data_IF_616148887434
#
_entry.id   IF_616148887434
#
_cell.length_a   1.000
_cell.length_b   1.000
_cell.length_c   1.000
_cell.angle_alpha   90.00
_cell.angle_beta   90.00
_cell.angle_gamma   90.00
#
_symmetry.space_group_name_H-M   'P 1'
#
loop_
_entity.id
_entity.type
_entity.pdbx_description
1 polymer ?
#
# COMPACT_ATOMS: atom_id res chain seq x y z
N UNK A 1 13.52 -10.85 10.99
CA UNK A 1 13.93 -8.99 10.79
C UNK A 1 14.71 -8.63 12.25
N UNK A 2 15.46 -7.54 11.00
CA UNK A 2 16.18 -7.24 12.08
C UNK A 2 15.95 -5.82 13.07
N UNK A 3 16.45 -6.11 13.62
CA UNK A 3 16.40 -4.64 15.42
C UNK A 3 16.74 -3.14 14.30
N UNK A 4 17.57 -3.19 13.82
CA UNK A 4 18.17 -1.76 13.09
C UNK A 4 16.78 -1.55 12.13
N UNK A 5 16.20 -2.06 11.70
CA UNK A 5 15.31 -1.81 10.34
C UNK A 5 14.05 -1.32 11.53
N UNK A 6 13.79 -1.47 12.30
CA UNK A 6 12.64 -1.32 13.20
C UNK A 6 13.07 -0.26 13.86
N UNK A 7 14.16 0.09 14.19
CA UNK A 7 14.88 1.13 14.83
C UNK A 7 14.86 2.29 13.55
N UNK A 8 15.28 2.31 12.72
CA UNK A 8 15.13 3.38 11.70
C UNK A 8 13.16 3.95 11.16
N UNK A 9 12.36 3.31 11.36
CA UNK A 9 11.16 3.05 11.44
C UNK A 9 10.75 4.21 12.19
N UNK A 10 10.98 3.74 12.98
CA UNK A 10 10.99 4.48 14.67
C UNK A 10 11.28 6.19 14.45
N UNK A 11 12.47 6.01 13.72
CA UNK A 11 13.06 7.53 14.03
C UNK A 11 12.61 8.06 13.13
N UNK A 12 12.68 7.37 11.61
CA UNK A 12 12.20 8.37 10.50
C UNK A 12 10.50 8.38 10.41
N UNK A 13 9.73 8.24 11.10
CA UNK A 13 9.01 8.34 10.73
C UNK A 13 8.03 8.05 9.42
N UNK A 14 8.28 7.27 8.58
CA UNK A 14 8.06 7.18 7.16
C UNK A 14 6.09 7.04 6.84
N UNK A 15 6.05 7.62 5.82
CA UNK A 15 4.73 7.79 5.71
C UNK A 15 4.62 6.70 4.60
N UNK A 16 3.09 5.47 4.87
CA UNK A 16 3.24 4.42 4.36
C UNK A 16 1.92 4.83 3.62
N UNK A 17 1.88 4.80 2.39
CA UNK A 17 0.48 4.69 1.63
C UNK A 17 -0.06 3.67 1.14
N UNK A 18 -1.42 2.99 1.75
CA UNK A 18 -2.02 1.94 1.96
C UNK A 18 -3.20 1.80 0.89
N UNK A 19 -3.35 1.22 0.01
CA UNK A 19 -4.39 0.59 -1.01
C UNK A 19 -5.11 -0.95 -0.63
N UNK A 20 -5.92 -0.98 0.71
CA UNK A 20 -6.19 -2.41 1.56
C UNK A 20 -7.40 -2.35 1.19
N UNK A 21 -8.04 -3.67 1.91
CA UNK A 21 -9.10 -4.07 1.94
C UNK A 21 -10.03 -3.22 3.42
N UNK A 22 -11.83 -3.18 3.10
CA UNK A 22 -12.30 -2.39 4.65
C UNK A 22 -11.60 -3.59 5.23
N UNK A 23 -11.56 -4.87 5.61
CA UNK A 23 -11.18 -6.28 6.33
C UNK A 23 -10.47 -5.25 7.20
N UNK A 24 -8.81 -5.28 6.55
CA UNK A 24 -7.87 -5.19 7.30
C UNK A 24 -7.47 -3.75 7.32
N UNK A 25 -8.13 -2.91 6.63
CA UNK A 25 -7.96 -1.37 6.89
C UNK A 25 -7.35 -0.71 7.94
N UNK A 26 -8.25 -0.91 9.14
CA UNK A 26 -7.72 -0.82 10.65
C UNK A 26 -7.14 -1.25 11.23
N UNK A 27 -6.86 -2.98 11.09
CA UNK A 27 -5.83 -3.43 11.75
C UNK A 27 -4.38 -2.96 10.93
N UNK A 28 -4.46 -2.56 10.13
CA UNK A 28 -3.12 -2.68 9.24
C UNK A 28 -2.64 -0.99 9.49
N UNK A 29 -3.31 0.12 9.77
CA UNK A 29 -3.11 1.22 10.00
C UNK A 29 -2.70 1.13 11.70
N UNK A 30 -3.57 0.64 12.88
CA UNK A 30 -3.01 0.27 14.01
C UNK A 30 -1.43 -0.14 13.84
N UNK A 31 -1.21 -1.18 13.11
CA UNK A 31 -0.06 -2.12 13.08
C UNK A 31 1.18 -1.31 12.74
N UNK A 32 0.69 -0.55 11.82
CA UNK A 32 2.00 0.59 11.21
C UNK A 32 2.56 1.94 12.56
N UNK A 33 1.05 2.23 13.13
CA UNK A 33 1.28 2.92 13.86
C UNK A 33 2.30 2.94 15.32
N UNK A 34 1.74 1.43 15.45
CA UNK A 34 2.81 0.38 15.98
C UNK A 34 4.17 0.42 16.45
N UNK A 35 4.57 0.32 15.19
CA UNK A 35 6.13 -0.09 14.77
C UNK A 35 6.45 1.69 14.55
N UNK A 36 5.57 2.77 14.52
CA UNK A 36 6.26 4.19 14.55
C UNK A 36 5.95 4.47 13.20
N UNK A 37 5.74 3.55 12.07
CA UNK A 37 5.27 4.40 10.34
C UNK A 37 4.25 5.52 10.62
N UNK A 38 3.60 6.13 9.79
CA UNK A 38 2.80 7.16 9.60
C UNK A 38 1.82 6.63 8.25
N UNK A 39 0.95 5.68 8.63
CA UNK A 39 0.10 5.31 7.50
C UNK A 39 -0.92 6.35 7.20
N UNK A 40 -1.15 5.79 5.61
CA UNK A 40 -2.55 6.93 5.08
C UNK A 40 -3.14 6.16 4.56
N UNK A 41 -4.40 6.05 4.37
CA UNK A 41 -5.01 4.94 4.01
C UNK A 41 -6.08 5.59 2.84
N UNK A 42 -5.62 5.38 1.37
CA UNK A 42 -6.45 6.23 0.60
C UNK A 42 -6.16 5.83 -0.87
N UNK A 43 -7.47 5.48 -1.55
CA UNK A 43 -7.95 4.46 -2.81
C UNK A 43 -8.93 5.24 -3.89
N UNK A 44 -9.22 6.56 -3.61
CA UNK A 44 -9.33 7.13 -4.63
C UNK A 44 -8.62 7.88 -6.00
N UNK A 45 -8.79 7.45 -6.87
CA UNK A 45 -8.00 7.58 -8.57
C UNK A 45 -7.33 8.65 -8.35
N UNK A 46 -8.09 10.38 -8.12
CA UNK A 46 -7.61 11.28 -8.12
C UNK A 46 -6.64 11.58 -7.72
N UNK A 47 -6.41 11.04 -6.59
CA UNK A 47 -5.38 11.79 -5.38
C UNK A 47 -4.15 10.52 -5.66
N UNK A 48 -3.92 9.47 -6.04
CA UNK A 48 -3.38 8.28 -6.22
C UNK A 48 -2.17 8.23 -6.72
N UNK A 49 -1.55 9.23 -7.87
CA UNK A 49 -0.08 9.75 -8.25
C UNK A 49 0.15 10.14 -7.54
N UNK A 50 -0.28 11.52 -7.20
CA UNK A 50 0.53 12.74 -6.01
C UNK A 50 0.69 11.76 -5.04
N UNK A 51 -0.08 11.18 -4.31
CA UNK A 51 0.01 10.77 -2.78
C UNK A 51 1.32 9.18 -2.69
N UNK A 52 0.89 8.62 -3.97
CA UNK A 52 2.14 7.44 -3.95
C UNK A 52 3.45 8.10 -4.39
N UNK A 53 3.77 9.17 -4.99
CA UNK A 53 5.42 9.94 -5.18
C UNK A 53 5.62 10.45 -4.14
N UNK A 54 4.74 10.99 -3.08
CA UNK A 54 5.20 11.73 -1.92
C UNK A 54 5.54 10.30 -0.47
N UNK A 55 5.13 8.90 -0.90
CA UNK A 55 5.21 8.49 0.07
C UNK A 55 6.37 8.06 0.38
N UNK A 56 6.90 7.15 1.60
CA UNK A 56 7.97 6.70 1.67
C UNK A 56 8.24 5.10 1.04
N UNK A 57 6.60 4.12 0.97
CA UNK A 57 6.43 2.91 0.83
C UNK A 57 5.15 3.18 0.04
N UNK A 58 4.45 2.25 -0.93
CA UNK A 58 3.41 1.86 -0.54
C UNK A 58 2.79 0.32 -0.96
N UNK A 59 1.76 0.31 -0.04
CA UNK A 59 1.25 -1.10 -0.50
C UNK A 59 -0.03 -1.21 -1.04
N UNK A 60 0.03 -2.15 -1.66
CA UNK A 60 -0.93 -3.01 -2.85
C UNK A 60 -1.59 -4.44 -2.31
N UNK A 61 -3.06 -4.48 -1.40
CA UNK A 61 -3.42 -5.36 -0.86
C UNK A 61 -5.31 -5.69 -1.78
N UNK A 62 -4.95 -6.97 -2.66
CA UNK A 62 -5.94 -6.99 -3.70
C UNK A 62 -7.01 -7.92 -2.55
N UNK A 63 -7.17 -8.06 -1.49
CA UNK A 63 -8.30 -8.96 -0.88
C UNK A 63 -9.35 -8.76 -1.19
N UNK A 64 -9.74 -7.22 -1.42
CA UNK A 64 -11.35 -6.92 -1.84
C UNK A 64 -11.18 -6.16 -2.96
N UNK A 65 -11.30 -6.57 -4.09
CA UNK A 65 -11.27 -6.16 -5.60
C UNK A 65 -12.58 -5.35 -6.29
N UNK A 66 -12.53 -4.33 -6.62
CA UNK A 66 -13.26 -3.86 -7.64
C UNK A 66 -12.95 -3.45 -8.96
N UNK A 67 -13.02 -2.86 -10.05
CA UNK A 67 -12.62 -2.38 -10.74
C UNK A 67 -12.13 -0.65 -10.60
N UNK A 68 -12.71 0.24 -9.74
CA UNK A 68 -12.03 1.31 -9.21
C UNK A 68 -10.26 1.20 -8.55
N UNK A 69 -10.56 0.47 -6.97
CA UNK A 69 -9.31 -0.21 -6.60
C UNK A 69 -8.48 -0.41 -7.85
N UNK A 70 -8.45 -1.11 -8.28
CA UNK A 70 -7.39 -1.76 -9.61
C UNK A 70 -6.95 -0.87 -10.32
N UNK A 71 -7.75 -0.10 -10.97
CA UNK A 71 -7.13 1.42 -11.50
C UNK A 71 -6.26 2.47 -10.49
N UNK A 72 -6.69 2.52 -9.18
CA UNK A 72 -6.04 3.78 -8.23
C UNK A 72 -4.60 2.53 -8.02
N UNK A 73 -4.75 1.07 -8.02
CA UNK A 73 -3.57 0.40 -7.56
C UNK A 73 -2.56 0.26 -8.82
N UNK A 74 -3.29 0.18 -9.89
CA UNK A 74 -2.45 0.83 -11.63
C UNK A 74 -1.93 2.47 -11.50
N UNK A 75 -2.19 3.12 -11.12
CA UNK A 75 -1.89 4.68 -11.05
C UNK A 75 -0.82 4.54 -10.16
N UNK A 76 -1.21 4.50 -8.39
CA UNK A 76 -0.05 4.35 -7.44
C UNK A 76 1.25 3.88 -8.03
N UNK A 77 0.97 2.67 -8.29
CA UNK A 77 2.03 1.53 -8.71
C UNK A 77 3.03 2.11 -9.25
N UNK A 78 2.39 3.23 -10.42
CA UNK A 78 3.40 3.40 -11.71
C UNK A 78 3.96 4.70 -11.01
N UNK A 79 3.49 5.57 -10.76
CA UNK A 79 3.74 6.72 -9.87
C UNK A 79 5.16 6.59 -9.00
N UNK A 80 4.71 5.51 -7.64
CA UNK A 80 5.53 4.83 -7.03
C UNK A 80 7.00 4.90 -7.48
N UNK A 81 6.93 3.94 -8.53
CA UNK A 81 7.95 3.17 -9.37
C UNK A 81 8.75 4.84 -9.92
N UNK A 82 8.41 5.46 -10.26
CA UNK A 82 8.97 7.04 -11.37
C UNK A 82 9.33 7.75 -10.19
N UNK A 83 8.93 7.77 -9.18
CA UNK A 83 9.45 8.59 -7.90
C UNK A 83 10.55 7.57 -7.38
N UNK A 84 10.80 6.53 -7.24
CA UNK A 84 11.82 5.66 -6.82
C UNK A 84 11.13 4.94 -5.55
N UNK A 85 9.80 5.08 -5.08
CA UNK A 85 9.15 4.87 -4.17
C UNK A 85 9.44 3.02 -3.74
N UNK A 86 9.58 2.13 -3.09
CA UNK A 86 9.08 1.01 -3.21
C UNK A 86 7.36 0.53 -2.98
N UNK A 87 7.39 -0.49 -3.61
CA UNK A 87 6.05 -1.04 -3.45
C UNK A 87 5.98 -2.27 -3.12
N UNK A 88 5.21 -2.97 -1.93
CA UNK A 88 4.83 -4.11 -1.33
C UNK A 88 3.69 -4.47 -2.36
N UNK A 89 3.43 -5.96 -2.69
CA UNK A 89 2.79 -6.32 -3.11
C UNK A 89 1.83 -7.61 -2.32
N UNK A 90 0.82 -7.34 -1.79
CA UNK A 90 0.09 -8.18 -0.88
C UNK A 90 -1.16 -9.28 -1.78
N UNK A 91 -0.81 -10.07 -2.14
CA UNK A 91 -1.93 -10.87 -3.38
C UNK A 91 -2.71 -11.99 -2.93
N UNK A 92 -3.87 -11.23 -1.66
CA UNK A 92 -4.68 -12.14 -1.26
C UNK A 92 -5.80 -12.94 -1.81
N UNK A 93 -5.25 -14.23 -2.19
CA UNK A 93 -6.12 -14.74 -3.05
C UNK A 93 -6.07 -14.98 -4.41
N UNK A 94 -5.13 -14.21 -4.68
CA UNK A 94 -4.21 -14.10 -6.04
C UNK A 94 -4.81 -15.55 -7.43
N UNK A 95 -4.76 -16.56 -6.72
CA UNK A 95 -5.02 -17.69 -7.73
C UNK A 95 -6.62 -17.92 -7.91
N UNK A 96 -7.20 -17.42 -6.59
CA UNK A 96 -8.78 -17.93 -6.77
C UNK A 96 -9.90 -17.30 -7.99
N UNK A 97 -9.53 -16.30 -8.51
CA UNK A 97 -10.39 -15.72 -9.96
C UNK A 97 -9.86 -15.09 -10.82
N UNK A 98 -10.38 -15.00 -12.04
CA UNK A 98 -9.37 -14.22 -13.09
C UNK A 98 -9.06 -13.16 -13.02
N UNK A 99 -10.01 -12.16 -11.94
CA UNK A 99 -9.82 -10.30 -11.55
C UNK A 99 -8.46 -11.01 -10.97
N UNK A 100 -8.31 -11.59 -9.66
CA UNK A 100 -7.45 -11.60 -8.92
C UNK A 100 -5.90 -11.92 -9.78
N UNK A 101 -6.07 -13.09 -10.57
CA UNK A 101 -5.16 -13.22 -11.37
C UNK A 101 -4.62 -12.42 -12.39
N UNK A 102 -5.42 -11.77 -13.28
CA UNK A 102 -5.19 -10.56 -13.77
C UNK A 102 -4.64 -9.26 -13.25
N UNK A 103 -5.13 -9.22 -11.49
CA UNK A 103 -4.43 -7.49 -11.32
C UNK A 103 -3.07 -7.98 -10.75
N UNK A 104 -2.94 -8.99 -10.33
CA UNK A 104 -1.50 -9.41 -9.87
C UNK A 104 -0.43 -9.71 -11.02
#
# INVERSE_FOLDING_TARGET
MEIKYLDQVRARNPLVHNITNIVAANFSANGLLAIGASPIMADSVDEMAELAAASSAVVLNIGTLNKQKVEAMLVAGKSANRAGVPVVLDPVGAGFTQLRRETT
#
